data_IF_539819641293
#
_entry.id   IF_539819641293
#
_cell.length_a   1.000
_cell.length_b   1.000
_cell.length_c   1.000
_cell.angle_alpha   90.00
_cell.angle_beta   90.00
_cell.angle_gamma   90.00
#
_symmetry.space_group_name_H-M   'P 1'
#
loop_
_entity.id
_entity.type
_entity.pdbx_description
1 polymer ?
#
# COMPACT_ATOMS: atom_id res chain seq x y z
N UNK A 1 32.98 -20.10 4.55
CA UNK A 1 32.36 -19.47 5.72
C UNK A 1 30.85 -19.44 5.17
N UNK A 2 29.77 -19.38 5.71
CA UNK A 2 28.41 -19.69 5.42
C UNK A 2 28.27 -18.17 5.81
N UNK A 3 27.89 -16.90 4.48
CA UNK A 3 27.40 -15.54 4.52
C UNK A 3 26.37 -15.52 4.92
N UNK A 4 26.39 -15.25 6.11
CA UNK A 4 24.24 -15.05 6.47
C UNK A 4 24.38 -14.08 5.89
N UNK A 5 22.78 -13.49 5.88
CA UNK A 5 21.83 -12.54 5.36
C UNK A 5 22.55 -11.15 6.29
N UNK A 6 22.87 -9.96 5.77
CA UNK A 6 23.24 -8.99 7.05
C UNK A 6 21.57 -8.11 7.01
N UNK A 7 21.48 -7.68 8.48
CA UNK A 7 20.08 -7.11 8.40
C UNK A 7 20.56 -5.44 8.76
N UNK A 8 19.45 -4.68 8.03
CA UNK A 8 19.15 -3.29 9.00
C UNK A 8 18.10 -2.65 9.16
N UNK A 9 17.99 -1.49 9.97
CA UNK A 9 16.68 -1.04 9.44
C UNK A 9 16.64 0.00 8.88
N UNK A 10 16.03 0.34 8.06
CA UNK A 10 15.34 1.07 6.94
C UNK A 10 14.12 2.27 7.36
N UNK A 11 14.43 3.47 6.99
CA UNK A 11 13.07 4.46 6.94
C UNK A 11 12.80 4.54 5.45
N UNK A 12 11.07 4.28 5.38
CA UNK A 12 10.32 4.18 4.14
C UNK A 12 9.43 5.59 4.84
N UNK A 13 10.29 6.91 4.83
CA UNK A 13 9.23 7.89 5.14
C UNK A 13 9.44 7.83 6.93
N UNK A 14 8.26 7.88 7.45
CA UNK A 14 8.14 7.38 9.06
C UNK A 14 8.25 5.82 9.37
N UNK A 15 7.76 5.28 8.05
CA UNK A 15 8.07 3.82 8.53
C UNK A 15 9.00 2.91 8.95
N UNK A 16 9.51 2.26 9.61
CA UNK A 16 10.44 1.68 9.79
C UNK A 16 10.32 0.02 9.00
N UNK A 17 11.44 -0.57 8.66
CA UNK A 17 11.57 -1.69 7.86
C UNK A 17 12.30 -2.37 8.32
N UNK A 18 12.72 -3.41 8.44
CA UNK A 18 13.69 -4.40 8.30
C UNK A 18 13.79 -4.93 6.88
N UNK A 19 15.14 -4.59 6.35
CA UNK A 19 16.20 -4.66 5.33
C UNK A 19 17.16 -6.01 5.27
N UNK A 20 17.12 -6.70 4.73
CA UNK A 20 18.01 -7.63 4.97
C UNK A 20 19.12 -7.70 3.30
N UNK A 21 20.05 -7.71 3.51
CA UNK A 21 21.25 -7.74 2.44
C UNK A 21 21.89 -8.91 2.03
N UNK A 22 21.37 -9.86 1.26
CA UNK A 22 21.85 -11.42 0.98
C UNK A 22 23.51 -11.12 0.88
N UNK A 23 24.03 -11.95 0.34
CA UNK A 23 25.70 -12.51 0.09
C UNK A 23 25.92 -11.89 -1.52
N UNK A 24 25.29 -12.46 -2.25
CA UNK A 24 25.06 -12.23 -3.36
C UNK A 24 24.79 -10.32 -3.79
N UNK A 25 24.66 -9.71 -2.59
CA UNK A 25 24.10 -8.17 -2.70
C UNK A 25 22.58 -7.66 -2.75
N UNK A 26 21.75 -8.93 -3.10
CA UNK A 26 20.46 -8.36 -3.68
C UNK A 26 19.79 -8.16 -1.97
N UNK A 27 18.72 -7.37 -1.91
CA UNK A 27 17.53 -6.89 -0.77
C UNK A 27 16.41 -7.42 -0.83
N UNK A 28 16.28 -8.04 0.56
CA UNK A 28 14.97 -8.88 0.50
C UNK A 28 14.48 -8.01 1.90
N UNK A 29 13.19 -8.10 2.07
CA UNK A 29 12.34 -7.10 2.97
C UNK A 29 10.94 -8.62 3.80
N UNK A 30 10.83 -8.13 5.01
CA UNK A 30 10.17 -9.10 5.94
C UNK A 30 8.92 -8.99 5.02
N UNK A 31 7.79 -10.30 4.57
CA UNK A 31 6.74 -10.63 4.34
C UNK A 31 5.80 -9.65 5.17
N UNK A 32 6.22 -9.99 6.53
CA UNK A 32 5.07 -9.20 7.43
C UNK A 32 5.23 -8.04 7.28
N UNK A 33 6.58 -7.40 7.46
CA UNK A 33 5.80 -5.36 7.46
C UNK A 33 6.25 -5.32 5.95
N UNK A 34 6.03 -6.02 4.55
CA UNK A 34 5.43 -5.44 3.06
C UNK A 34 4.01 -5.59 3.65
N UNK A 35 3.50 -6.60 4.15
CA UNK A 35 2.00 -6.52 4.35
C UNK A 35 1.62 -5.21 5.59
N UNK A 36 2.11 -5.49 6.59
CA UNK A 36 1.86 -4.49 7.47
C UNK A 36 1.51 -3.02 7.25
N UNK A 37 2.89 -2.36 6.09
CA UNK A 37 3.07 -0.97 5.68
C UNK A 37 2.21 -0.59 4.96
N UNK A 38 1.12 -1.56 3.82
CA UNK A 38 0.15 -0.88 3.72
C UNK A 38 -1.25 -1.64 4.24
N UNK A 39 -1.03 -1.45 5.78
CA UNK A 39 -2.71 -1.79 6.34
C UNK A 39 -2.76 -3.21 6.07
N UNK A 40 -1.99 -4.11 5.99
CA UNK A 40 -2.71 -5.47 5.67
C UNK A 40 -2.01 -6.55 6.55
N UNK A 41 -2.91 -7.89 7.30
CA UNK A 41 -2.08 -8.81 7.41
C UNK A 41 -1.54 -9.64 6.88
N UNK A 42 -0.45 -10.26 7.16
CA UNK A 42 0.81 -11.06 6.89
C UNK A 42 0.09 -12.01 5.80
N UNK A 43 -0.89 -12.48 6.04
CA UNK A 43 -1.88 -13.49 4.97
C UNK A 43 -1.99 -13.11 3.89
N UNK A 44 -2.25 -11.71 3.78
CA UNK A 44 -2.58 -11.05 2.24
C UNK A 44 -1.34 -10.98 1.21
N UNK A 45 -0.21 -11.32 2.11
CA UNK A 45 0.61 -11.34 1.20
C UNK A 45 1.29 -12.83 1.06
N UNK A 46 1.06 -13.80 1.90
CA UNK A 46 1.42 -15.03 1.75
C UNK A 46 0.09 -16.01 0.60
N UNK A 47 -1.33 -14.86 0.57
CA UNK A 47 -2.33 -15.45 -0.31
C UNK A 47 -1.82 -15.26 -1.86
N UNK A 48 -0.98 -13.69 -2.30
CA UNK A 48 -0.91 -12.60 -3.34
C UNK A 48 0.43 -13.90 -3.88
N UNK A 49 1.28 -14.78 -3.26
CA UNK A 49 2.31 -15.63 -3.85
C UNK A 49 2.04 -16.77 -4.08
N UNK A 50 0.60 -17.31 -3.87
CA UNK A 50 -0.77 -18.55 -4.05
C UNK A 50 -1.20 -17.73 -5.30
N UNK A 51 -1.53 -16.42 -5.68
CA UNK A 51 -2.47 -16.13 -6.39
C UNK A 51 -1.96 -16.23 -7.99
N UNK A 52 -3.13 -15.56 -8.68
CA UNK A 52 -3.01 -15.55 -10.15
C UNK A 52 -2.15 -13.77 -10.26
N UNK A 53 -2.62 -13.08 -9.09
CA UNK A 53 -1.89 -11.70 -9.72
C UNK A 53 -0.61 -11.82 -9.68
N UNK A 54 0.32 -12.44 -8.60
CA UNK A 54 2.03 -12.87 -8.46
C UNK A 54 2.49 -12.79 -10.35
N UNK A 55 1.48 -13.90 -10.61
CA UNK A 55 2.04 -14.35 -12.39
C UNK A 55 1.48 -13.52 -13.10
N UNK A 56 0.42 -12.47 -13.05
CA UNK A 56 0.28 -11.96 -13.74
C UNK A 56 1.37 -10.30 -13.81
N UNK A 57 2.01 -9.91 -12.79
CA UNK A 57 2.76 -9.17 -12.63
C UNK A 57 3.73 -9.42 -12.82
N UNK A 58 4.85 -10.47 -12.43
CA UNK A 58 5.80 -10.98 -12.69
C UNK A 58 6.36 -11.97 -13.99
N UNK A 59 5.21 -12.10 -14.30
CA UNK A 59 4.54 -13.48 -15.23
C UNK A 59 4.53 -14.81 -15.53
N UNK A 60 4.42 -15.61 -16.34
CA UNK A 60 3.69 -17.37 -16.10
C UNK A 60 4.60 -18.04 -15.68
N UNK A 61 6.03 -17.67 -16.11
CA UNK A 61 7.09 -18.95 -14.63
C UNK A 61 7.48 -18.33 -13.59
N UNK A 62 7.06 -17.54 -12.87
CA UNK A 62 8.06 -17.01 -11.74
C UNK A 62 7.27 -17.86 -10.43
N UNK A 63 8.42 -18.55 -9.50
CA UNK A 63 8.52 -18.90 -8.86
C UNK A 63 9.08 -18.26 -7.68
N UNK A 64 8.27 -17.53 -6.68
CA UNK A 64 8.68 -16.93 -5.72
C UNK A 64 9.45 -17.29 -4.75
N UNK A 65 10.98 -17.00 -4.76
CA UNK A 65 12.02 -17.06 -3.77
C UNK A 65 11.65 -16.53 -2.52
N UNK A 66 11.92 -17.59 -1.40
CA UNK A 66 11.24 -16.81 -0.11
C UNK A 66 12.06 -17.52 0.68
N UNK A 67 13.09 -16.62 1.90
CA UNK A 67 14.06 -17.50 2.26
C UNK A 67 13.87 -17.00 3.67
N UNK A 68 14.39 -17.96 4.09
CA UNK A 68 14.22 -17.30 6.57
C UNK A 68 15.43 -16.66 6.64
N UNK A 69 15.37 -15.75 7.45
CA UNK A 69 16.40 -14.81 7.76
C UNK A 69 16.02 -14.52 9.61
N UNK A 70 17.24 -14.92 10.21
CA UNK A 70 17.35 -14.60 11.97
C UNK A 70 16.25 -13.54 12.31
N UNK A 71 15.55 -13.82 13.10
CA UNK A 71 15.17 -12.77 14.18
C UNK A 71 15.97 -11.88 14.83
N UNK A 72 15.85 -10.71 15.02
CA UNK A 72 16.58 -10.06 16.45
C UNK A 72 15.13 -9.99 17.53
N UNK A 73 14.37 -9.92 17.77
CA UNK A 73 13.71 -10.20 18.57
C UNK A 73 13.46 -11.85 19.25
N UNK A 74 13.74 -12.33 20.40
CA UNK A 74 14.08 -13.73 21.02
C UNK A 74 12.23 -13.66 21.63
N UNK A 75 11.03 -13.04 20.88
CA UNK A 75 10.14 -13.46 21.08
C UNK A 75 10.03 -15.16 21.10
N UNK A 76 9.49 -16.01 21.99
CA UNK A 76 9.55 -17.20 22.46
C UNK A 76 9.06 -17.86 20.94
N UNK A 77 9.39 -18.34 20.07
CA UNK A 77 8.70 -18.97 18.97
C UNK A 77 9.31 -19.21 17.95
N UNK A 78 9.54 -17.64 17.30
CA UNK A 78 10.11 -17.18 16.23
C UNK A 78 11.22 -16.86 15.75
N UNK A 79 12.10 -17.37 15.89
CA UNK A 79 13.90 -17.63 15.23
C UNK A 79 14.24 -17.30 13.74
N UNK A 80 12.57 -17.22 12.97
CA UNK A 80 13.29 -16.96 11.73
C UNK A 80 11.75 -16.39 10.70
N UNK A 81 12.40 -15.32 9.91
CA UNK A 81 11.36 -14.62 9.66
C UNK A 81 11.14 -14.93 7.95
N UNK A 82 10.30 -15.44 6.96
CA UNK A 82 10.28 -15.38 5.92
C UNK A 82 10.61 -13.66 5.06
N UNK A 83 11.82 -13.23 4.51
CA UNK A 83 12.26 -12.44 3.74
C UNK A 83 12.09 -12.76 2.30
N UNK A 84 11.27 -11.63 1.17
CA UNK A 84 10.44 -11.38 -0.18
C UNK A 84 11.52 -10.47 -1.00
N UNK A 85 11.73 -11.33 -2.39
CA UNK A 85 12.78 -9.85 -2.92
C UNK A 85 11.99 -8.65 -2.76
N UNK A 86 12.80 -7.64 -3.45
CA UNK A 86 11.90 -6.41 -3.45
C UNK A 86 11.17 -6.14 -4.45
N UNK A 87 11.31 -7.29 -5.58
CA UNK A 87 10.26 -7.48 -7.02
C UNK A 87 9.29 -8.12 -6.83
N UNK A 88 9.10 -8.67 -5.83
CA UNK A 88 8.07 -9.48 -5.11
C UNK A 88 7.23 -8.17 -4.39
N UNK A 89 8.19 -7.79 -3.45
CA UNK A 89 7.52 -6.80 -2.43
C UNK A 89 6.48 -5.58 -3.28
N UNK A 90 7.45 -5.34 -4.40
CA UNK A 90 6.72 -4.30 -5.23
C UNK A 90 5.22 -4.59 -6.08
N UNK A 91 5.41 -5.43 -6.56
CA UNK A 91 4.29 -6.74 -7.10
C UNK A 91 3.34 -6.74 -6.32
N UNK A 92 3.40 -6.68 -5.11
CA UNK A 92 2.68 -6.84 -4.39
C UNK A 92 1.79 -5.50 -3.74
N UNK A 93 2.31 -4.79 -3.59
CA UNK A 93 2.16 -3.08 -3.46
C UNK A 93 1.08 -2.99 -4.88
N UNK A 94 2.02 -3.28 -5.69
CA UNK A 94 1.29 -2.36 -7.23
C UNK A 94 -0.33 -3.54 -7.56
N UNK A 95 -0.10 -4.81 -6.86
CA UNK A 95 -1.54 -5.71 -6.70
C UNK A 95 -2.17 -4.96 -6.22
N UNK A 96 -2.70 -4.58 -4.61
CA UNK A 96 -2.88 -4.03 -3.84
C UNK A 96 -3.48 -2.48 -4.19
N UNK A 97 -2.63 -1.93 -4.85
CA UNK A 97 -3.00 -0.42 -6.08
C UNK A 97 -4.36 -1.02 -6.33
N UNK A 98 -3.98 -2.44 -7.01
CA UNK A 98 -5.12 -2.22 -8.44
C UNK A 98 -6.44 -2.86 -7.65
N UNK A 99 -6.88 -3.39 -5.97
CA UNK A 99 -7.51 -3.76 -5.43
C UNK A 99 -7.95 -2.51 -4.07
N UNK A 100 -7.70 -1.39 -5.32
CA UNK A 100 -8.46 -0.21 -3.93
C UNK A 100 -7.75 0.38 -2.72
N UNK A 101 -6.51 -0.87 -2.32
CA UNK A 101 -6.13 -0.29 -1.05
C UNK A 101 -5.59 1.12 -0.96
N UNK A 102 -5.88 2.04 -0.74
CA UNK A 102 -5.21 3.80 -0.07
C UNK A 102 -3.90 3.65 0.03
N UNK A 103 -3.67 3.29 1.09
CA UNK A 103 -2.66 3.13 1.71
C UNK A 103 -1.54 2.54 0.94
N UNK A 104 -1.98 1.39 -0.05
CA UNK A 104 -0.44 1.38 -1.08
C UNK A 104 -0.33 2.09 -1.95
N UNK A 105 -1.63 2.96 -2.57
CA UNK A 105 -1.98 3.77 -3.65
C UNK A 105 -0.58 4.47 -3.36
N UNK A 106 -1.03 5.45 -1.72
CA UNK A 106 -0.24 6.51 -1.68
C UNK A 106 1.16 6.12 -1.34
N UNK A 107 1.66 4.73 -0.84
CA UNK A 107 2.80 4.68 -0.53
C UNK A 107 3.48 4.17 -2.06
N UNK A 108 3.02 3.66 -3.34
CA UNK A 108 3.98 3.40 -4.40
C UNK A 108 3.96 5.01 -4.67
N UNK A 109 2.68 5.79 -4.98
CA UNK A 109 3.19 6.81 -5.55
C UNK A 109 4.14 7.93 -4.70
N UNK A 110 4.24 7.49 -3.89
CA UNK A 110 5.00 8.57 -2.99
C UNK A 110 6.60 7.63 -3.74
N UNK A 111 6.69 6.95 -3.37
CA UNK A 111 7.87 6.12 -3.18
C UNK A 111 8.68 6.36 -5.16
N UNK A 112 7.93 6.20 -5.58
CA UNK A 112 7.94 6.56 -7.72
C UNK A 112 8.10 7.69 -7.84
N UNK A 113 7.83 8.77 -6.95
CA UNK A 113 7.64 10.71 -6.79
C UNK A 113 9.24 10.33 -6.48
N UNK A 114 9.51 9.80 -5.19
CA UNK A 114 10.65 9.84 -4.27
C UNK A 114 12.14 9.33 -5.54
N UNK A 115 11.68 8.54 -5.95
CA UNK A 115 12.86 7.48 -7.52
C UNK A 115 12.94 8.64 -8.46
N UNK A 116 12.06 9.21 -8.36
CA UNK A 116 12.26 10.73 -9.88
C UNK A 116 12.67 11.92 -9.66
N UNK A 117 12.59 12.06 -8.21
CA UNK A 117 13.75 13.14 -7.67
C UNK A 117 14.80 13.13 -7.36
N UNK A 118 14.99 12.07 -7.08
CA UNK A 118 16.37 11.38 -7.07
C UNK A 118 17.39 12.20 -7.85
N UNK A 119 16.64 11.04 -9.13
CA UNK A 119 17.11 11.04 -10.73
C UNK A 119 17.37 12.21 -10.83
N UNK A 120 16.61 13.50 -10.80
CA UNK A 120 16.31 14.70 -11.06
C UNK A 120 17.37 15.78 -10.62
N UNK A 121 17.66 15.27 -8.79
CA UNK A 121 18.27 15.77 -7.90
C UNK A 121 20.29 15.49 -8.50
N UNK A 122 20.30 14.73 -8.61
CA UNK A 122 21.39 14.24 -9.41
C UNK A 122 21.83 14.95 -10.60
N UNK A 123 20.51 15.29 -11.87
CA UNK A 123 21.05 15.61 -13.12
C UNK A 123 21.06 17.34 -12.52
N UNK A 124 20.70 18.02 -11.79
CA UNK A 124 20.44 19.56 -11.36
C UNK A 124 21.75 19.56 -10.32
N UNK A 125 22.23 18.43 -9.90
CA UNK A 125 23.23 18.74 -8.52
C UNK A 125 22.85 19.39 -7.29
N UNK A 126 21.57 18.97 -7.41
CA UNK A 126 20.92 19.32 -5.87
C UNK A 126 21.25 18.09 -4.98
N UNK A 127 21.86 17.94 -4.08
CA UNK A 127 22.25 17.42 -2.46
C UNK A 127 21.12 17.13 -1.53
N UNK A 128 20.77 15.97 -1.32
CA UNK A 128 19.49 16.02 -0.52
C UNK A 128 19.90 14.79 0.48
N UNK A 129 20.11 14.82 1.78
CA UNK A 129 20.30 13.97 3.00
C UNK A 129 19.10 13.02 2.72
N UNK A 130 19.15 11.98 3.12
CA UNK A 130 18.18 11.17 3.30
C UNK A 130 17.42 10.89 4.60
N UNK A 131 17.61 12.02 5.42
CA UNK A 131 16.40 12.24 6.44
C UNK A 131 15.66 13.80 5.58
N UNK A 132 16.46 14.19 4.74
CA UNK A 132 14.93 15.26 4.05
C UNK A 132 14.32 14.66 2.98
N UNK A 133 15.01 13.49 2.62
CA UNK A 133 14.13 12.55 1.41
C UNK A 133 12.81 12.25 2.44
N UNK A 134 13.24 11.37 3.95
CA UNK A 134 12.27 10.48 4.52
C UNK A 134 11.40 11.48 4.66
N UNK A 135 11.79 12.85 5.40
CA UNK A 135 10.50 14.13 5.88
C UNK A 135 9.41 13.97 4.79
N UNK A 136 10.09 14.68 3.37
CA UNK A 136 9.71 14.80 2.17
C UNK A 136 8.62 13.54 1.83
N UNK A 137 9.28 11.95 2.13
CA UNK A 137 8.01 11.10 1.61
C UNK A 137 6.83 10.59 3.10
N UNK A 138 7.50 11.17 3.85
CA UNK A 138 6.49 10.94 4.75
C UNK A 138 5.63 11.96 4.96
N UNK A 139 5.76 13.12 4.58
CA UNK A 139 5.12 14.23 3.94
C UNK A 139 3.74 14.28 2.96
N UNK A 140 4.89 13.60 2.26
CA UNK A 140 3.80 12.73 0.73
C UNK A 140 3.10 11.89 0.88
N UNK A 141 3.12 11.00 1.83
CA UNK A 141 2.25 9.64 2.47
C UNK A 141 1.20 10.25 3.10
N UNK A 142 0.57 11.47 4.17
CA UNK A 142 0.00 11.82 4.45
C UNK A 142 -1.10 12.89 3.68
N UNK A 143 -0.52 13.43 2.84
CA UNK A 143 -0.97 14.14 1.60
C UNK A 143 -1.83 13.06 0.79
N UNK A 144 -0.89 12.31 0.50
CA UNK A 144 -2.01 11.63 -0.64
C UNK A 144 -3.37 10.39 0.09
N UNK A 145 -2.45 10.11 1.40
CA UNK A 145 -3.84 9.36 1.81
C UNK A 145 -5.41 10.56 2.15
N UNK A 146 -4.36 11.93 2.79
CA UNK A 146 -5.88 12.50 2.78
C UNK A 146 -6.53 12.91 1.22
N UNK A 147 -5.77 13.00 0.34
CA UNK A 147 -6.80 13.17 -0.94
C UNK A 147 -7.50 11.89 -1.12
N UNK A 148 -6.68 11.10 -1.08
CA UNK A 148 -7.74 10.06 -1.78
C UNK A 148 -9.03 9.56 -0.43
N UNK A 149 -8.66 9.44 0.71
CA UNK A 149 -9.89 9.65 1.71
C UNK A 149 -10.95 11.17 1.14
N UNK A 150 -10.47 11.85 0.92
CA UNK A 150 -11.64 13.12 0.11
C UNK A 150 -12.01 12.80 -0.91
N UNK A 151 -11.23 12.11 -1.66
CA UNK A 151 -11.85 11.59 -3.35
C UNK A 151 -13.10 10.58 -2.96
N UNK A 152 -12.84 9.22 -2.07
CA UNK A 152 -13.75 8.16 -1.69
C UNK A 152 -15.38 8.73 -1.45
N UNK A 153 -14.98 9.73 -0.45
CA UNK A 153 -16.04 10.46 0.48
C UNK A 153 -16.83 11.34 -0.74
N UNK A 154 -16.31 12.11 -1.20
CA UNK A 154 -16.92 12.54 -2.75
C UNK A 154 -17.51 12.56 -3.44
N UNK A 155 -17.35 11.07 -3.82
CA UNK A 155 -17.93 9.77 -4.35
C UNK A 155 -18.89 8.75 -4.19
N UNK A 156 -18.83 8.97 -2.75
CA UNK A 156 -19.68 8.03 -1.54
C UNK A 156 -21.29 8.95 -2.20
N UNK A 157 -21.21 10.56 -1.61
CA UNK A 157 -21.90 11.19 -1.18
C UNK A 157 -23.20 11.05 -2.52
N UNK A 158 -23.17 10.97 -4.14
CA UNK A 158 -23.69 10.62 -4.66
C UNK A 158 -24.84 9.34 -4.96
N UNK A 159 -24.17 8.49 -3.97
CA UNK A 159 -24.82 7.25 -3.93
C UNK A 159 -25.43 6.91 -2.80
N UNK A 160 -25.14 7.46 -1.59
CA UNK A 160 -25.67 7.83 -0.72
C UNK A 160 -26.90 8.55 -0.83
N UNK A 161 -26.74 9.49 -1.81
CA UNK A 161 -27.83 10.75 -1.91
C UNK A 161 -29.08 10.07 -2.50
N UNK A 162 -28.50 9.37 -3.56
CA UNK A 162 -29.57 7.83 -4.25
C UNK A 162 -30.28 7.25 -3.98
N UNK A 163 -29.87 6.66 -3.27
CA UNK A 163 -30.50 5.48 -1.80
C UNK A 163 -31.31 6.26 -0.95
N UNK A 164 -30.88 7.19 -0.27
CA UNK A 164 -32.13 8.37 0.42
C UNK A 164 -32.79 8.80 -0.55
N UNK A 165 -33.11 9.50 -1.21
CA UNK A 165 -33.76 10.12 -2.47
C UNK A 165 -34.74 8.84 -3.30
N UNK A 166 -34.34 7.63 -2.83
CA UNK A 166 -35.15 6.47 -3.57
C UNK A 166 -35.77 5.48 -1.84
N UNK A 167 -35.55 5.70 -0.89
CA UNK A 167 -36.11 5.40 0.41
C UNK A 167 -37.42 6.44 0.77
N UNK A 168 -37.38 7.69 0.45
CA UNK A 168 -38.17 8.61 0.67
C UNK A 168 -39.04 8.71 -0.36
N UNK A 169 -39.02 8.42 -2.23
CA UNK A 169 -39.69 8.34 -2.97
C UNK A 169 -40.51 7.18 -2.76
N UNK A 170 -39.97 5.94 -2.10
CA UNK A 170 -41.19 4.71 -1.57
C UNK A 170 -41.63 5.21 -0.11
N UNK A 171 -41.37 5.69 0.56
CA UNK A 171 -42.19 6.21 1.98
C UNK A 171 -43.23 7.17 1.22
N UNK A 172 -43.25 8.10 0.59
CA UNK A 172 -44.22 9.27 -0.40
C UNK A 172 -44.70 8.17 -0.57
N UNK A 173 -45.45 7.28 -1.55
CA UNK A 173 -45.97 5.88 -2.39
C UNK A 173 -46.89 5.35 -1.50
N UNK A 174 -46.62 4.78 -0.51
CA UNK A 174 -46.80 4.24 0.91
C UNK A 174 -47.80 5.23 1.50
N UNK A 175 -47.35 6.02 1.63
CA UNK A 175 -48.29 7.38 2.36
C UNK A 175 -49.21 8.03 1.43
N UNK A 176 -49.44 7.19 -0.08
CA UNK A 176 -50.38 7.82 -0.64
C UNK A 176 -50.35 8.95 -1.55
N UNK A 177 -48.51 9.54 -1.68
CA UNK A 177 -48.48 10.92 -2.30
C UNK A 177 -48.31 10.65 -3.23
N UNK A 178 -47.61 11.26 -4.91
CA UNK A 178 -46.49 11.25 -5.38
C UNK A 178 -45.47 12.28 -5.37
N UNK A 179 -44.37 11.15 -5.07
CA UNK A 179 -43.22 11.87 -5.50
C UNK A 179 -43.02 12.93 -6.27
N UNK A 180 -42.36 13.85 -6.18
CA UNK A 180 -42.14 14.95 -6.36
C UNK A 180 -43.17 16.16 -6.85
N UNK A 181 -44.08 15.73 -6.55
CA UNK A 181 -45.13 16.40 -6.52
C UNK A 181 -45.26 18.27 -6.16
N UNK A 182 -45.17 19.24 -6.69
CA UNK A 182 -44.72 20.58 -5.84
C UNK A 182 -46.35 20.84 -5.56
N UNK A 183 -46.02 21.29 -3.95
CA UNK A 183 -46.98 22.05 -3.17
C UNK A 183 -48.11 22.88 -4.15
N UNK A 184 -49.11 22.46 -3.74
CA UNK A 184 -50.57 23.45 -4.73
C UNK A 184 -50.31 24.86 -4.01
N UNK A 185 -50.33 25.47 -4.97
CA UNK A 185 -50.22 26.91 -4.59
C UNK A 185 -51.42 27.34 -4.16
N UNK A 186 -51.54 27.74 -2.40
CA UNK A 186 -52.54 28.48 -2.08
C UNK A 186 -52.42 30.09 -2.05
#
# INVERSE_FOLDING_TARGET
MTDKAQRATISIGNLEVEGFMMPDGSYRMSQTQAAEIIGKDEINARRFLDSKGIKALLGKGYTPDSIEVESSQRLRGQTRINALPLEVVSAFWVWQCSQGNKQAIALVMAMTTETLERRFDNAFGYIRTEEERDQRLTKRLQETEQRLSLLSEAYAEPDIAREHISRLEEQVRQLGGEPWQPPSET
#
